data_IF_004215517213
#
_entry.id   IF_004215517213
#
_cell.length_a   1.000
_cell.length_b   1.000
_cell.length_c   1.000
_cell.angle_alpha   90.00
_cell.angle_beta   90.00
_cell.angle_gamma   90.00
#
_symmetry.space_group_name_H-M   'P 1'
#
loop_
_entity.id
_entity.type
_entity.pdbx_description
1 polymer ?
#
# COMPACT_ATOMS: atom_id res chain seq x y z
N UNK A 1 21.80 28.51 10.68
CA UNK A 1 20.68 27.90 10.71
C UNK A 1 21.12 26.63 10.09
N UNK A 2 21.77 25.60 10.39
CA UNK A 2 21.89 24.20 9.74
C UNK A 2 20.26 23.19 9.74
N UNK A 3 20.01 23.50 8.92
CA UNK A 3 19.18 22.16 8.60
C UNK A 3 19.19 20.69 8.98
N UNK A 4 18.93 20.66 10.19
CA UNK A 4 19.06 19.14 10.46
C UNK A 4 18.46 18.11 9.20
N UNK A 5 19.52 17.57 8.85
CA UNK A 5 19.63 16.48 7.79
C UNK A 5 19.08 15.47 9.16
N UNK A 6 18.00 14.87 9.08
CA UNK A 6 17.22 14.07 9.94
C UNK A 6 17.57 12.99 8.91
N UNK A 7 18.71 12.22 9.12
CA UNK A 7 19.08 10.63 8.69
C UNK A 7 17.48 9.80 8.60
N UNK A 8 17.59 9.67 7.58
CA UNK A 8 16.15 8.10 7.27
C UNK A 8 16.79 7.15 8.07
N UNK A 9 16.05 6.63 8.70
CA UNK A 9 16.59 5.26 9.15
C UNK A 9 16.91 4.37 8.29
N UNK A 10 18.37 3.33 8.10
CA UNK A 10 18.49 2.88 6.70
C UNK A 10 17.93 1.70 6.51
N UNK A 11 17.20 1.54 5.46
CA UNK A 11 16.37 0.47 4.48
C UNK A 11 17.14 0.37 3.81
N UNK A 12 18.06 -1.08 3.49
CA UNK A 12 18.68 -0.86 2.01
C UNK A 12 18.86 -0.41 1.00
N UNK A 13 19.33 0.54 0.34
CA UNK A 13 19.36 1.69 -0.90
C UNK A 13 19.02 0.98 -2.25
N UNK A 14 19.63 -0.71 -2.14
CA UNK A 14 19.33 -1.57 -3.27
C UNK A 14 17.68 -1.93 -3.28
N UNK A 15 16.81 -2.25 -1.94
CA UNK A 15 15.59 -2.30 -1.91
C UNK A 15 14.61 -1.28 -2.21
N UNK A 16 14.63 -0.36 -1.98
CA UNK A 16 14.16 1.00 -2.23
C UNK A 16 13.90 1.15 -3.81
N UNK A 17 15.55 0.83 -4.56
CA UNK A 17 15.51 1.53 -5.50
C UNK A 17 14.55 0.20 -6.65
N UNK A 18 14.38 -0.69 -5.86
CA UNK A 18 14.01 -2.15 -7.03
C UNK A 18 12.35 -1.79 -6.76
N UNK A 19 11.81 -1.19 -5.89
CA UNK A 19 10.75 -0.35 -5.32
C UNK A 19 10.04 0.27 -5.76
N UNK A 20 11.00 1.40 -6.05
CA UNK A 20 10.46 2.51 -7.33
C UNK A 20 10.43 1.96 -8.13
N UNK A 21 10.88 1.34 -8.91
CA UNK A 21 10.93 0.85 -10.19
C UNK A 21 9.68 -0.44 -10.90
N UNK A 22 9.06 -0.86 -9.34
CA UNK A 22 7.89 -1.88 -9.91
C UNK A 22 6.24 -1.48 -9.21
N UNK A 23 5.44 -1.75 -9.60
CA UNK A 23 4.54 -1.71 -9.21
C UNK A 23 3.66 -2.66 -8.21
N UNK A 24 4.78 -3.31 -8.06
CA UNK A 24 3.97 -4.70 -6.64
C UNK A 24 4.15 -3.80 -5.02
N UNK A 25 3.23 -4.37 -4.52
CA UNK A 25 2.87 -3.99 -3.26
C UNK A 25 3.98 -4.18 -2.58
N UNK A 26 4.23 -2.90 -1.45
CA UNK A 26 5.39 -3.25 -0.45
C UNK A 26 4.90 -2.96 0.50
N UNK A 27 5.24 -3.86 1.70
CA UNK A 27 4.97 -4.30 2.98
C UNK A 27 6.60 -3.54 3.95
N UNK A 28 6.45 -2.45 4.31
CA UNK A 28 6.94 -1.99 5.37
C UNK A 28 6.73 -2.87 6.58
N UNK A 29 7.76 -3.14 7.48
CA UNK A 29 7.69 -3.56 8.93
C UNK A 29 8.69 -2.70 9.40
N UNK A 30 8.11 -1.93 11.06
CA UNK A 30 8.83 -1.07 11.69
C UNK A 30 8.22 0.24 12.25
N UNK A 31 9.20 1.04 12.23
CA UNK A 31 8.42 2.20 12.93
C UNK A 31 7.27 3.09 11.87
N UNK A 32 6.43 3.29 12.18
CA UNK A 32 5.32 3.82 11.78
C UNK A 32 5.14 5.17 10.93
N UNK A 33 5.83 6.29 11.57
CA UNK A 33 6.12 7.77 11.06
C UNK A 33 7.44 7.78 9.89
N UNK A 34 8.23 6.47 10.02
CA UNK A 34 9.32 6.21 9.40
C UNK A 34 8.80 5.59 8.26
N UNK A 35 7.97 4.22 8.00
CA UNK A 35 7.17 3.88 7.16
C UNK A 35 5.98 4.88 6.13
N UNK A 36 5.53 5.96 6.83
CA UNK A 36 4.66 6.77 6.34
C UNK A 36 5.69 7.43 5.20
N UNK A 37 6.52 7.95 5.61
CA UNK A 37 7.55 8.91 5.54
C UNK A 37 8.60 7.85 3.79
N UNK A 38 9.11 7.03 4.46
CA UNK A 38 9.37 6.18 3.18
C UNK A 38 8.29 5.94 1.82
N UNK A 39 6.92 5.56 2.28
CA UNK A 39 5.96 5.47 1.57
C UNK A 39 5.68 6.43 0.77
N UNK A 40 5.79 8.09 1.10
CA UNK A 40 5.52 9.35 0.34
C UNK A 40 6.50 9.18 -0.31
N UNK A 41 7.76 8.87 0.16
CA UNK A 41 8.94 9.13 -0.95
C UNK A 41 9.12 8.16 -2.16
N UNK A 42 8.67 6.23 -1.93
CA UNK A 42 8.80 5.92 -2.82
C UNK A 42 7.12 5.97 -3.58
N UNK A 43 6.20 6.73 -3.97
CA UNK A 43 5.65 7.32 -4.35
C UNK A 43 5.68 8.04 -4.99
N UNK A 44 6.45 9.27 -4.81
CA UNK A 44 7.59 10.39 -5.43
C UNK A 44 8.37 10.26 -6.60
N UNK A 45 9.14 9.05 -6.22
CA UNK A 45 10.07 8.59 -6.95
C UNK A 45 9.72 7.52 -8.08
N UNK A 46 8.14 7.10 -7.99
CA UNK A 46 7.67 6.29 -9.13
C UNK A 46 6.87 6.81 -10.05
N UNK A 47 6.95 5.83 -11.00
CA UNK A 47 5.83 6.42 -11.79
C UNK A 47 4.48 7.01 -11.59
N UNK A 48 4.02 6.55 -10.18
CA UNK A 48 2.60 6.70 -9.63
C UNK A 48 2.60 8.16 -9.28
N UNK A 49 3.14 9.00 -9.12
CA UNK A 49 3.76 10.56 -8.44
C UNK A 49 2.64 11.52 -9.17
N UNK A 50 1.92 11.08 -10.53
CA UNK A 50 1.49 12.12 -11.14
C UNK A 50 -0.35 11.84 -10.52
N UNK A 51 -0.60 10.66 -9.48
CA UNK A 51 -1.89 10.89 -8.65
C UNK A 51 -1.61 11.00 -7.72
N UNK A 52 -2.89 10.74 -6.87
CA UNK A 52 -2.62 11.09 -5.38
C UNK A 52 -1.64 9.97 -4.12
N UNK A 53 -1.18 10.32 -3.43
CA UNK A 53 -0.86 9.31 -2.14
C UNK A 53 -2.36 9.65 -0.97
N UNK A 54 -2.57 8.61 -0.86
CA UNK A 54 -3.88 8.16 -0.05
C UNK A 54 -3.62 7.24 1.07
N UNK A 55 -3.47 8.09 2.39
CA UNK A 55 -3.31 7.24 3.65
C UNK A 55 -4.31 6.63 4.25
N UNK A 56 -4.32 5.61 4.25
CA UNK A 56 -5.87 4.78 4.92
C UNK A 56 -5.29 4.36 6.29
N UNK A 57 -5.92 4.95 7.37
CA UNK A 57 -5.57 3.90 8.69
C UNK A 57 -6.74 3.13 8.95
N UNK A 58 -5.72 1.88 9.35
CA UNK A 58 -6.54 1.01 9.55
C UNK A 58 -7.35 0.12 10.61
N UNK A 59 -6.66 1.12 11.59
CA UNK A 59 -7.22 0.80 13.17
C UNK A 59 -8.68 2.27 13.20
N UNK A 60 -8.92 2.63 12.09
CA UNK A 60 -10.34 3.47 11.91
C UNK A 60 -11.61 1.87 12.02
N UNK A 61 -13.06 2.71 12.49
CA UNK A 61 -14.29 1.73 12.26
C UNK A 61 -14.17 1.29 11.47
N UNK A 62 -14.52 -0.06 11.29
CA UNK A 62 -14.75 -1.44 10.43
C UNK A 62 -15.78 -0.91 9.32
N UNK A 63 -16.85 -0.18 9.00
CA UNK A 63 -17.96 0.45 8.39
C UNK A 63 -16.90 1.73 7.61
N UNK A 64 -16.12 2.61 8.24
CA UNK A 64 -15.18 3.42 7.51
C UNK A 64 -14.75 2.91 6.96
N UNK A 65 -13.50 2.02 7.18
CA UNK A 65 -12.62 1.30 6.53
C UNK A 65 -13.51 0.75 5.01
N UNK A 66 -14.25 -0.08 5.23
CA UNK A 66 -14.78 -0.66 3.83
C UNK A 66 -15.21 0.44 2.89
N UNK A 67 -16.01 1.79 3.41
CA UNK A 67 -16.60 2.48 2.69
C UNK A 67 -15.49 3.36 2.22
N UNK A 68 -13.85 3.21 2.84
CA UNK A 68 -13.15 3.99 2.01
C UNK A 68 -12.66 2.85 1.06
N UNK A 69 -12.13 1.92 1.10
CA UNK A 69 -11.87 0.86 0.13
C UNK A 69 -12.52 0.39 -0.47
N UNK A 70 -13.50 0.13 -0.24
CA UNK A 70 -14.52 0.28 -1.69
C UNK A 70 -14.45 1.61 -2.70
N UNK A 71 -14.18 2.93 -2.17
CA UNK A 71 -14.10 3.64 -2.68
C UNK A 71 -12.82 3.75 -3.39
N UNK A 72 -11.91 3.44 -3.16
CA UNK A 72 -10.68 3.01 -3.46
C UNK A 72 -10.15 2.50 -4.32
N UNK A 73 -10.76 1.16 -4.36
CA UNK A 73 -10.55 -0.14 -5.36
C UNK A 73 -11.50 -0.53 -6.28
N UNK A 74 -12.48 0.26 -5.74
CA UNK A 74 -13.66 -0.48 -6.90
C UNK A 74 -13.63 0.40 -8.25
N UNK A 75 -13.19 -0.79 -8.93
CA UNK A 75 -12.86 -0.55 -10.92
C UNK A 75 -13.93 -0.44 -11.15
N UNK A 76 -15.36 -0.59 -10.73
CA UNK A 76 -16.49 -0.86 -11.72
C UNK A 76 -16.94 0.64 -11.17
N UNK A 77 -16.95 1.42 -10.46
CA UNK A 77 -17.98 2.58 -10.14
C UNK A 77 -17.24 3.77 -11.35
N UNK A 78 -15.70 3.87 -11.07
CA UNK A 78 -15.20 4.17 -12.33
C UNK A 78 -15.79 4.65 -13.56
N UNK A 79 -16.61 5.01 -13.92
CA UNK A 79 -17.55 5.31 -15.29
C UNK A 79 -16.35 5.33 -16.42
N UNK A 80 -16.17 4.42 -17.51
CA UNK A 80 -15.39 4.70 -18.71
C UNK A 80 -15.02 5.92 -18.69
N UNK A 81 -14.15 6.55 -18.60
CA UNK A 81 -13.93 7.73 -19.05
C UNK A 81 -12.90 7.75 -20.50
N UNK A 82 -13.70 8.30 -21.42
CA UNK A 82 -13.33 8.33 -22.60
C UNK A 82 -12.11 8.49 -23.57
N UNK A 83 -11.72 8.94 -22.31
CA UNK A 83 -10.19 9.60 -22.32
C UNK A 83 -8.65 7.78 -22.86
N UNK A 84 -7.79 8.19 -23.63
CA UNK A 84 -7.30 7.22 -23.88
C UNK A 84 -6.60 6.59 -23.00
N UNK A 85 -6.12 8.18 -21.66
CA UNK A 85 -5.00 7.86 -20.26
C UNK A 85 -5.65 7.67 -19.22
N UNK A 86 -5.11 6.79 -18.37
CA UNK A 86 -5.71 7.03 -17.12
C UNK A 86 -5.52 8.51 -16.76
N UNK A 87 -6.83 9.12 -16.12
CA UNK A 87 -6.48 10.72 -15.45
C UNK A 87 -5.93 10.30 -14.16
N UNK A 88 -4.88 11.40 -13.65
CA UNK A 88 -4.40 11.57 -12.29
C UNK A 88 -4.97 11.22 -11.62
N UNK A 89 -6.42 11.18 -11.33
CA UNK A 89 -7.64 10.64 -10.33
C UNK A 89 -7.83 8.90 -10.28
N UNK A 90 -7.42 8.49 -11.27
CA UNK A 90 -7.61 7.29 -11.56
C UNK A 90 -6.26 6.61 -11.24
N UNK A 91 -5.01 7.10 -10.82
CA UNK A 91 -3.99 6.41 -10.81
C UNK A 91 -3.28 6.88 -9.32
N UNK A 92 -2.31 6.16 -8.73
CA UNK A 92 -2.30 6.90 -7.43
C UNK A 92 -1.47 5.79 -6.47
N UNK A 93 -1.19 5.73 -5.14
CA UNK A 93 -0.60 5.02 -4.48
C UNK A 93 -1.81 4.83 -2.78
N UNK A 94 -1.82 3.74 -2.44
CA UNK A 94 -2.57 3.47 -1.92
C UNK A 94 -1.79 3.45 -0.24
N UNK A 95 -1.85 4.34 0.38
CA UNK A 95 -0.81 3.45 1.71
C UNK A 95 -1.58 3.14 3.12
N UNK A 96 -1.61 2.18 3.29
CA UNK A 96 -2.02 1.34 4.03
C UNK A 96 -1.21 1.35 5.61
N UNK A 97 -2.16 2.55 6.73
CA UNK A 97 -1.01 2.27 7.66
C UNK A 97 -1.83 1.38 8.95
N UNK A 98 -0.82 0.31 9.50
CA UNK A 98 -1.20 -0.50 10.68
C UNK A 98 -1.98 -1.56 10.15
N UNK A 99 -1.62 -1.97 9.18
CA UNK A 99 -2.71 -3.15 8.03
C UNK A 99 -3.03 -4.99 8.98
N UNK A 100 -2.22 -4.70 10.30
CA UNK A 100 -2.11 -5.55 11.28
C UNK A 100 -3.36 -5.41 11.77
N UNK A 101 -3.89 -4.13 12.08
CA UNK A 101 -5.44 -3.72 12.66
C UNK A 101 -6.30 -3.95 12.06
N UNK A 102 -6.31 -4.43 10.62
CA UNK A 102 -7.72 -4.81 9.81
C UNK A 102 -8.42 -5.85 10.18
N UNK A 103 -9.71 -5.60 10.56
CA UNK A 103 -10.43 -6.20 11.09
C UNK A 103 -10.94 -7.77 9.97
N UNK A 104 -11.02 -8.88 10.62
CA UNK A 104 -10.67 -10.27 9.60
C UNK A 104 -11.40 -9.97 8.26
N UNK A 105 -12.85 -9.93 7.98
CA UNK A 105 -14.05 -9.62 7.08
C UNK A 105 -13.15 -8.64 6.39
N UNK A 106 -12.99 -7.55 6.91
CA UNK A 106 -11.92 -6.23 5.63
C UNK A 106 -10.64 -6.86 5.19
N UNK A 107 -10.50 -7.73 6.17
CA UNK A 107 -8.74 -8.45 5.15
C UNK A 107 -9.47 -9.46 4.21
N UNK A 108 -10.20 -9.85 4.33
CA UNK A 108 -10.50 -11.07 3.02
C UNK A 108 -11.27 -10.24 1.90
N UNK A 109 -12.02 -9.29 1.88
CA UNK A 109 -12.27 -8.58 1.27
C UNK A 109 -11.36 -7.59 0.15
N UNK A 110 -10.18 -6.83 1.34
CA UNK A 110 -9.32 -6.48 0.37
C UNK A 110 -8.41 -7.40 -0.21
N UNK A 111 -7.99 -8.68 0.05
CA UNK A 111 -7.08 -9.56 -0.63
C UNK A 111 -8.22 -10.08 -1.68
N UNK A 112 -9.38 -10.05 -1.89
CA UNK A 112 -10.43 -10.24 -3.23
C UNK A 112 -10.60 -9.17 -4.11
N UNK A 113 -10.35 -8.33 -3.41
CA UNK A 113 -9.76 -6.59 -4.34
C UNK A 113 -8.66 -6.53 -4.71
N UNK A 114 -7.73 -7.02 -3.98
CA UNK A 114 -6.42 -6.83 -4.53
C UNK A 114 -5.77 -8.01 -5.99
N UNK A 115 -6.82 -9.09 -6.17
CA UNK A 115 -6.54 -10.36 -6.55
C UNK A 115 -7.04 -10.17 -8.32
N UNK A 116 -8.24 -9.18 -8.26
CA UNK A 116 -8.93 -8.41 -9.44
C UNK A 116 -8.00 -7.77 -9.72
N UNK A 117 -7.31 -6.42 -9.28
CA UNK A 117 -6.55 -5.92 -9.46
C UNK A 117 -5.74 -6.23 -10.30
N UNK A 118 -4.89 -7.48 -9.74
CA UNK A 118 -3.87 -7.82 -10.44
C UNK A 118 -3.71 -9.25 -11.77
N UNK A 119 -5.02 -9.63 -11.44
CA UNK A 119 -5.83 -10.48 -12.61
C UNK A 119 -6.22 -10.35 -13.90
N UNK A 120 -7.11 -9.07 -14.37
CA UNK A 120 -7.49 -8.68 -14.88
C UNK A 120 -7.17 -9.05 -16.77
N UNK A 121 -8.13 -9.69 -16.98
CA UNK A 121 -7.46 -10.03 -18.81
C UNK A 121 -7.52 -9.04 -18.99
N UNK A 122 -6.44 -8.80 -19.98
CA UNK A 122 -6.49 -7.86 -21.06
C UNK A 122 -6.18 -6.29 -20.60
N UNK A 123 -5.16 -5.29 -21.42
CA UNK A 123 -5.13 -4.14 -21.42
C UNK A 123 -6.42 -2.66 -20.98
N UNK A 124 -7.59 -3.29 -20.59
CA UNK A 124 -8.56 -2.92 -20.08
C UNK A 124 -8.28 -1.92 -18.89
N UNK A 125 -7.95 -0.24 -19.13
CA UNK A 125 -7.15 0.71 -18.76
C UNK A 125 -8.42 1.23 -17.10
N UNK A 126 -8.28 -0.02 -16.54
CA UNK A 126 -8.79 0.36 -15.20
C UNK A 126 -7.83 1.05 -14.30
N UNK A 127 -8.42 1.59 -13.38
CA UNK A 127 -7.82 2.33 -12.18
C UNK A 127 -6.33 1.66 -11.68
N UNK A 128 -5.22 1.72 -12.10
CA UNK A 128 -4.03 1.46 -11.27
C UNK A 128 -3.66 1.88 -9.95
N UNK A 129 -3.87 1.90 -8.94
CA UNK A 129 -3.45 2.03 -7.87
C UNK A 129 -2.76 0.60 -7.54
N UNK A 130 -0.95 2.18 -6.74
CA UNK A 130 -0.11 1.15 -5.78
C UNK A 130 -1.06 0.83 -4.42
N UNK A 131 -0.62 -0.41 -3.80
CA UNK A 131 -0.44 -0.38 -2.90
C UNK A 131 0.64 -0.78 -1.86
N UNK A 132 0.96 0.06 -0.90
CA UNK A 132 1.82 -0.13 -0.09
C UNK A 132 1.09 0.36 1.02
N UNK A 133 1.89 -0.65 2.71
CA UNK A 133 1.41 -0.85 3.74
C UNK A 133 2.41 -0.83 4.30
N UNK A 134 1.85 -0.72 5.93
CA UNK A 134 2.71 -0.81 7.23
C UNK A 134 2.51 -1.70 8.21
N UNK A 135 3.07 -2.18 8.77
CA UNK A 135 2.76 -2.80 10.23
C UNK A 135 3.73 -2.63 11.26
N UNK A 136 3.86 -2.29 12.49
CA UNK A 136 4.84 -1.85 13.72
C UNK A 136 5.85 -3.35 14.23
N UNK A 137 4.97 -4.69 13.72
CA UNK A 137 5.48 -5.92 13.93
C UNK A 137 4.97 -7.11 13.02
N UNK A 138 5.91 -7.93 12.99
CA UNK A 138 5.85 -9.13 11.71
C UNK A 138 4.43 -9.49 11.85
N UNK A 139 3.61 -9.71 10.50
CA UNK A 139 2.41 -10.38 10.84
C UNK A 139 2.33 -11.68 10.31
N UNK A 140 3.75 -12.66 9.83
CA UNK A 140 3.31 -13.98 10.68
C UNK A 140 3.22 -14.49 12.22
N UNK A 141 3.28 -13.73 13.13
CA UNK A 141 2.43 -14.27 14.35
C UNK A 141 1.39 -14.04 14.34
N UNK A 142 0.86 -13.28 13.28
CA UNK A 142 -0.74 -12.69 13.31
C UNK A 142 -1.32 -13.59 12.66
N UNK A 143 -0.62 -14.04 11.78
CA UNK A 143 -0.93 -15.95 10.82
C UNK A 143 -1.40 -16.79 11.55
N UNK A 144 -0.27 -17.22 12.37
CA UNK A 144 0.06 -18.19 12.98
C UNK A 144 -1.14 -18.25 14.73
N UNK A 145 -1.57 -17.17 14.79
CA UNK A 145 -3.00 -16.61 15.46
C UNK A 145 -3.92 -17.17 14.94
N UNK A 146 -4.00 -16.99 14.05
CA UNK A 146 -5.22 -16.66 13.15
C UNK A 146 -5.89 -15.28 12.90
N UNK A 147 -5.41 -14.58 13.37
CA UNK A 147 -5.54 -12.49 13.55
C UNK A 147 -5.43 -11.88 12.05
N UNK A 148 -4.73 -12.49 11.53
CA UNK A 148 -4.42 -12.24 10.03
C UNK A 148 -4.46 -12.87 8.72
N UNK A 149 -5.16 -12.66 7.39
CA UNK A 149 -5.44 -13.55 6.87
C UNK A 149 -4.15 -14.02 5.63
N UNK A 150 -3.81 -15.05 5.62
CA UNK A 150 -2.43 -15.56 4.82
C UNK A 150 -2.63 -15.09 3.11
N UNK A 151 -3.74 -15.18 2.67
CA UNK A 151 -3.71 -14.62 1.37
C UNK A 151 -3.48 -13.37 1.22
N UNK A 152 -4.21 -12.37 1.91
CA UNK A 152 -4.13 -11.04 2.43
C UNK A 152 -2.19 -11.15 2.19
N UNK A 153 -1.87 -11.57 3.62
CA UNK A 153 -0.07 -11.32 3.47
C UNK A 153 0.54 -11.55 2.22
N UNK A 154 0.61 -12.34 1.61
CA UNK A 154 1.17 -12.81 0.20
C UNK A 154 1.10 -11.71 -0.82
N UNK A 155 -0.31 -11.33 -0.67
CA UNK A 155 -0.51 -10.26 -1.55
C UNK A 155 -0.17 -9.11 -1.48
N UNK A 156 0.18 -8.49 -0.09
CA UNK A 156 1.00 -7.17 0.52
C UNK A 156 2.25 -7.44 0.25
N UNK A 157 2.82 -9.06 0.90
CA UNK A 157 4.38 -8.63 0.75
C UNK A 157 5.24 -9.52 -0.29
N UNK A 158 5.17 -8.11 -1.45
CA UNK A 158 5.85 -8.93 -2.62
C UNK A 158 7.01 -8.09 -2.36
N UNK A 159 7.31 -7.02 -1.79
CA UNK A 159 8.48 -6.64 -1.73
C UNK A 159 8.41 -6.03 -0.05
N UNK A 160 9.18 -7.05 0.85
CA UNK A 160 8.94 -6.49 2.12
C UNK A 160 10.84 -5.61 2.58
N UNK A 161 10.29 -4.73 3.42
CA UNK A 161 11.47 -3.91 3.30
C UNK A 161 11.34 -3.83 5.07
N UNK A 162 11.98 -3.79 6.09
CA UNK A 162 11.96 -3.94 7.27
C UNK A 162 12.89 -2.64 7.20
N UNK A 163 12.64 -2.07 8.75
CA UNK A 163 12.77 -0.72 9.09
C UNK A 163 13.34 -1.36 10.47
N UNK A 164 14.88 -0.84 10.06
CA UNK A 164 15.95 -0.73 11.38
C UNK A 164 15.72 0.48 12.33
N UNK A 165 15.38 0.14 13.46
CA UNK A 165 15.58 1.12 14.42
C UNK A 165 16.79 1.95 14.09
N UNK A 166 17.10 2.40 14.26
CA UNK A 166 18.23 3.99 14.38
C UNK A 166 18.86 3.59 15.54
N UNK A 167 20.36 3.05 15.62
CA UNK A 167 20.95 2.93 16.69
C UNK A 167 20.95 4.34 17.34
#
# INVERSE_FOLDING_TARGET
>A
MTAQEQELPTVPAIDLSHAVRSDACVLFTGDEKTAEALARRLHQLSGWRQGPFVPVDCRQPEGLLESQLDELLDVERSKPVETPWPTPAQSGTIFLRDVGSLPLPVQLRLSERLAVLRTGPGESRRIRRRVISSTPTPLVDCIEQGTFDGSLYYRLNVIHLVISAAD
#
